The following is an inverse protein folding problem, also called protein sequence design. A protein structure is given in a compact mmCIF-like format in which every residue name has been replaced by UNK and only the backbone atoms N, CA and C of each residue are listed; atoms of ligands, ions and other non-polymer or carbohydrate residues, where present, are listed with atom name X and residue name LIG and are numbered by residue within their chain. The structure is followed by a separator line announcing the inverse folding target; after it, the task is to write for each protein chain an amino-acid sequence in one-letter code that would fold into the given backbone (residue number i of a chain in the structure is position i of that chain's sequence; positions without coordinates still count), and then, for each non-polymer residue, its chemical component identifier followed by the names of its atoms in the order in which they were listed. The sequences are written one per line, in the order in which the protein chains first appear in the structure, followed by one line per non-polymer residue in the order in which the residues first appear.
data_IF_972456543202
#
_entry.id   IF_972456543202
#
_cell.length_a   1.000
_cell.length_b   1.000
_cell.length_c   1.000
_cell.angle_alpha   90.00
_cell.angle_beta   90.00
_cell.angle_gamma   90.00
#
_symmetry.space_group_name_H-M   'P 1'
#
loop_
_entity.id
_entity.type
_entity.pdbx_description
1 polymer ?
#
# COMPACT_ATOMS: atom_id res chain seq x y z
N UNK A 1 5.78 26.53 -2.12
CA UNK A 1 6.70 25.74 -2.10
C UNK A 1 6.16 24.79 -1.67
N UNK A 2 6.05 23.33 -2.81
CA UNK A 2 5.49 22.23 -2.44
C UNK A 2 6.99 21.58 -1.82
N UNK A 3 6.05 21.00 -0.17
CA UNK A 3 7.09 20.54 0.74
C UNK A 3 7.16 19.26 0.04
N UNK A 4 8.39 19.19 -0.35
CA UNK A 4 8.96 17.80 -1.15
C UNK A 4 8.76 16.37 -0.02
N UNK A 5 7.64 15.70 0.25
CA UNK A 5 7.68 15.00 1.43
C UNK A 5 8.78 13.78 0.90
N UNK A 6 10.03 13.81 1.59
CA UNK A 6 10.72 12.72 1.34
C UNK A 6 10.35 11.22 1.66
N UNK A 7 11.02 10.30 0.83
CA UNK A 7 10.41 8.96 0.69
C UNK A 7 10.34 8.11 1.34
N UNK A 8 10.98 8.42 3.06
CA UNK A 8 11.01 7.83 4.07
C UNK A 8 9.30 7.91 4.55
N UNK A 9 8.97 9.07 4.27
CA UNK A 9 7.61 9.94 4.70
C UNK A 9 6.55 9.50 3.90
N UNK A 10 6.56 9.25 2.80
CA UNK A 10 5.68 8.47 2.10
C UNK A 10 5.68 7.01 2.32
N UNK A 11 6.52 6.25 2.72
CA UNK A 11 6.65 4.47 3.41
C UNK A 11 6.00 4.26 4.44
N UNK A 12 5.98 5.46 5.51
CA UNK A 12 5.32 5.60 6.60
C UNK A 12 3.80 5.43 6.43
N UNK A 13 3.15 6.79 5.36
CA UNK A 13 1.97 6.71 5.20
C UNK A 13 1.31 5.46 4.17
N UNK A 14 2.36 4.82 3.70
CA UNK A 14 1.53 3.98 3.06
C UNK A 14 1.39 2.81 4.25
N UNK A 15 2.09 2.49 5.02
CA UNK A 15 2.01 1.39 5.79
C UNK A 15 1.42 1.98 7.16
N UNK A 16 1.16 2.83 7.41
CA UNK A 16 -0.29 3.32 8.30
C UNK A 16 -2.02 3.69 7.31
N UNK A 17 -1.50 3.83 6.26
CA UNK A 17 -3.01 3.55 5.52
C UNK A 17 -3.19 1.79 5.24
N UNK A 18 -2.51 1.37 5.45
CA UNK A 18 -2.14 -0.26 5.29
C UNK A 18 -2.82 -0.45 6.89
N UNK A 19 -2.10 -0.27 7.56
CA UNK A 19 -2.89 -0.20 9.28
C UNK A 19 -3.65 0.27 9.72
N UNK A 20 -4.10 1.36 8.81
CA UNK A 20 -5.21 2.08 9.21
C UNK A 20 -6.40 1.42 8.44
N UNK A 21 -7.78 1.26 8.80
CA UNK A 21 -8.66 0.13 7.97
C UNK A 21 -9.52 1.35 7.42
N UNK A 22 -8.78 2.60 6.92
CA UNK A 22 -9.46 3.11 6.07
C UNK A 22 -9.20 3.29 4.96
N UNK A 23 -10.27 3.63 3.87
CA UNK A 23 -10.18 3.54 2.39
C UNK A 23 -9.07 4.67 2.09
N UNK A 24 -8.11 4.04 1.28
CA UNK A 24 -7.11 5.18 0.45
C UNK A 24 -7.59 6.59 0.20
N UNK A 25 -8.68 6.83 -0.10
CA UNK A 25 -9.10 7.81 -0.29
C UNK A 25 -9.52 8.80 0.60
N UNK A 26 -10.18 7.88 2.10
CA UNK A 26 -10.23 8.64 3.14
C UNK A 26 -9.14 8.83 3.59
N UNK A 27 -8.14 8.42 3.83
CA UNK A 27 -6.60 8.58 4.45
C UNK A 27 -6.03 10.20 3.61
N UNK A 28 -6.13 10.08 2.18
CA UNK A 28 -6.16 10.95 1.77
C UNK A 28 -6.37 12.17 2.25
N UNK A 29 -7.94 12.11 2.17
CA UNK A 29 -8.26 13.60 2.74
C UNK A 29 -8.09 14.16 4.02
N UNK A 30 -8.28 12.98 4.96
CA UNK A 30 -7.77 13.02 6.20
C UNK A 30 -6.04 13.83 6.49
N UNK A 31 -5.65 13.51 5.31
CA UNK A 31 -3.82 14.03 5.52
C UNK A 31 -3.65 15.03 4.37
N UNK A 32 -4.53 15.38 4.35
CA UNK A 32 -4.76 16.43 3.19
C UNK A 32 -3.56 16.23 1.85
N UNK A 33 -3.75 14.87 1.57
CA UNK A 33 -2.98 14.29 0.45
C UNK A 33 -3.63 14.44 -1.08
N UNK A 34 -2.75 14.65 -2.27
CA UNK A 34 -3.67 14.64 -3.58
C UNK A 34 -3.33 12.91 -3.57
N UNK A 35 -5.11 12.39 -3.57
CA UNK A 35 -5.08 10.66 -4.50
C UNK A 35 -4.31 10.22 -5.07
N UNK A 36 -4.22 11.38 -6.60
CA UNK A 36 -3.26 10.67 -7.84
C UNK A 36 -1.81 10.80 -7.14
N UNK A 37 -1.13 11.57 -6.17
CA UNK A 37 0.06 11.76 -6.19
C UNK A 37 0.46 10.92 -5.04
N UNK A 38 -0.32 9.83 -4.00
CA UNK A 38 -0.51 9.09 -3.59
C UNK A 38 -0.04 8.28 -4.12
N UNK A 39 -1.16 7.72 -5.09
CA UNK A 39 -1.16 6.42 -5.74
C UNK A 39 0.02 6.23 -6.74
N UNK A 40 0.82 7.69 -7.06
CA UNK A 40 2.05 7.30 -8.15
C UNK A 40 2.91 7.21 -6.79
N UNK A 41 3.00 7.16 -5.62
CA UNK A 41 3.89 7.41 -5.16
C UNK A 41 4.07 5.89 -4.65
N UNK A 42 2.58 5.54 -4.01
CA UNK A 42 2.72 4.00 -3.61
C UNK A 42 3.28 2.77 -4.41
N UNK A 43 2.87 3.00 -5.94
CA UNK A 43 3.56 2.84 -7.25
C UNK A 43 4.76 2.29 -6.56
N UNK A 44 5.62 3.77 -7.26
CA UNK A 44 7.38 3.74 -7.06
C UNK A 44 7.65 2.88 -5.95
N UNK A 45 7.41 3.09 -4.83
CA UNK A 45 7.59 2.24 -3.31
C UNK A 45 7.43 1.04 -3.40
N UNK A 46 6.21 0.53 -4.04
CA UNK A 46 6.45 -0.84 -4.10
C UNK A 46 6.99 -1.48 -4.81
N UNK A 47 7.53 -0.69 -6.27
CA UNK A 47 8.53 -1.54 -6.97
C UNK A 47 10.15 -1.51 -6.07
N UNK A 48 9.83 -0.66 -5.40
CA UNK A 48 11.65 -0.92 -4.58
C UNK A 48 11.48 -1.57 -3.46
N UNK A 49 10.26 -1.85 -3.18
CA UNK A 49 9.60 -3.54 -2.14
C UNK A 49 10.23 -4.26 -3.05
N UNK A 50 9.36 -4.63 -3.91
CA UNK A 50 9.43 -6.22 -4.90
C UNK A 50 10.71 -6.51 -5.29
N UNK A 51 11.35 -5.41 -5.62
CA UNK A 51 12.85 -5.26 -6.05
C UNK A 51 13.52 -5.53 -5.47
N UNK A 52 13.37 -5.72 -3.78
CA UNK A 52 14.30 -6.19 -2.66
C UNK A 52 13.73 -7.18 -1.99
N UNK A 53 12.36 -7.68 -2.14
CA UNK A 53 11.67 -8.73 -1.79
C UNK A 53 10.61 -9.37 -2.21
N UNK A 54 10.62 -9.74 -4.06
CA UNK A 54 9.55 -10.42 -4.74
C UNK A 54 9.38 -11.76 -3.82
N UNK A 55 8.09 -10.97 -2.89
CA UNK A 55 6.76 -12.24 -2.57
C UNK A 55 5.66 -11.40 -2.70
N UNK A 56 4.99 -11.56 -4.34
CA UNK A 56 3.49 -11.27 -4.12
C UNK A 56 2.73 -11.97 -3.04
N UNK A 57 1.75 -10.81 -3.12
CA UNK A 57 0.49 -11.42 -1.93
C UNK A 57 -0.32 -12.30 -2.75
N UNK A 58 0.07 -13.40 -3.29
CA UNK A 58 -0.62 -14.83 -3.70
C UNK A 58 -2.22 -14.09 -3.21
N UNK A 59 -3.09 -13.82 -3.92
CA UNK A 59 -4.46 -14.11 -2.95
C UNK A 59 -4.73 -15.38 -2.78
N UNK A 60 -4.44 -15.90 -1.86
CA UNK A 60 -4.96 -17.81 -1.53
C UNK A 60 -6.28 -17.58 -0.65
N UNK A 61 -7.40 -17.40 -2.09
CA UNK A 61 -8.40 -18.10 -1.65
C UNK A 61 -8.93 -18.70 -0.62
N UNK A 62 -8.81 -18.79 0.13
CA UNK A 62 -9.20 -20.24 1.07
C UNK A 62 -10.22 -21.09 0.64
N UNK A 63 -10.10 -22.33 0.61
CA UNK A 63 -11.06 -22.99 0.85
C UNK A 63 -12.36 -23.86 -0.11
N UNK A 64 -11.75 -25.00 -0.44
CA UNK A 64 -12.41 -26.15 0.10
C UNK A 64 -11.91 -27.22 -0.21
N UNK A 65 -11.28 -28.07 0.67
CA UNK A 65 -11.98 -29.44 1.96
C UNK A 65 -12.51 -30.41 0.80
N UNK A 66 -12.39 -31.61 0.13
CA UNK A 66 -12.52 -33.04 1.21
C UNK A 66 -11.23 -33.93 0.18
N UNK A 67 -10.50 -34.46 1.32
CA UNK A 67 -10.52 -36.02 0.64
C UNK A 67 -11.48 -36.71 1.65
N UNK A 68 -12.39 -37.72 1.12
CA UNK A 68 -11.51 -39.04 1.07
C UNK A 68 -11.99 -40.08 -0.32
N UNK A 69 -11.78 -41.52 -0.50
CA UNK A 69 -10.97 -42.27 -0.04
C UNK A 69 -10.26 -43.42 -1.25
#
# INVERSE_FOLDING_TARGET
MVKRRTDQKWQMLIEQSESSSLSKLAFCKLNDLNPSTFYAKCQQLNETVVSQGFLEPKLSKRQLSIRPR
#
